data_IF_105107131542
#
_entry.id   IF_105107131542
#
_cell.length_a   1.000
_cell.length_b   1.000
_cell.length_c   1.000
_cell.angle_alpha   90.00
_cell.angle_beta   90.00
_cell.angle_gamma   90.00
#
_symmetry.space_group_name_H-M   'P 1'
#
loop_
_entity.id
_entity.type
_entity.pdbx_description
1 polymer ?
#
# COMPACT_ATOMS: atom_id res chain seq x y z
N UNK A 1 3.98 -27.93 -18.50
CA UNK A 1 3.26 -27.79 -17.80
C UNK A 1 4.31 -27.04 -16.18
N UNK A 2 5.45 -27.19 -16.00
CA UNK A 2 6.19 -26.23 -15.06
C UNK A 2 6.22 -24.76 -15.21
N UNK A 3 6.57 -24.48 -16.71
CA UNK A 3 6.17 -23.34 -17.14
C UNK A 3 5.25 -22.42 -16.63
N UNK A 4 4.10 -22.83 -17.67
CA UNK A 4 2.55 -22.02 -17.25
C UNK A 4 2.26 -22.06 -15.69
N UNK A 5 2.74 -23.02 -14.53
CA UNK A 5 2.56 -22.61 -13.33
C UNK A 5 2.99 -21.66 -12.76
N UNK A 6 4.47 -21.46 -13.22
CA UNK A 6 5.21 -20.07 -13.07
C UNK A 6 4.80 -18.69 -13.47
N UNK A 7 4.30 -18.53 -14.31
CA UNK A 7 3.23 -17.55 -15.07
C UNK A 7 2.14 -17.40 -14.72
N UNK A 8 1.38 -18.75 -14.19
CA UNK A 8 0.00 -18.00 -13.14
C UNK A 8 0.17 -17.75 -11.85
N UNK A 9 1.55 -17.89 -11.39
CA UNK A 9 1.82 -17.39 -10.33
C UNK A 9 2.08 -16.35 -10.18
N UNK A 10 2.79 -15.52 -11.08
CA UNK A 10 3.01 -14.47 -11.05
C UNK A 10 2.07 -13.73 -11.80
N UNK A 11 1.13 -13.97 -12.16
CA UNK A 11 -0.20 -13.29 -12.94
C UNK A 11 -0.88 -13.44 -11.45
N UNK A 12 -1.17 -14.47 -10.63
CA UNK A 12 -1.85 -14.29 -9.33
C UNK A 12 -1.37 -13.53 -7.97
N UNK A 13 0.02 -13.40 -8.06
CA UNK A 13 0.87 -12.21 -7.49
C UNK A 13 0.45 -10.60 -7.80
N UNK A 14 0.61 -10.23 -9.13
CA UNK A 14 0.03 -9.33 -9.55
C UNK A 14 -1.46 -8.97 -9.23
N UNK A 15 -2.46 -9.41 -9.36
CA UNK A 15 -3.91 -9.84 -9.03
C UNK A 15 -3.72 -9.20 -7.43
N UNK A 16 -3.39 -10.52 -6.40
CA UNK A 16 -2.86 -10.12 -5.18
C UNK A 16 -2.33 -8.18 -4.69
N UNK A 17 -1.92 -7.62 -5.53
CA UNK A 17 -1.23 -6.76 -5.51
C UNK A 17 -1.81 -5.74 -5.52
N UNK A 18 -2.89 -5.58 -6.86
CA UNK A 18 -3.46 -4.67 -7.57
C UNK A 18 -4.63 -5.29 -6.12
N UNK A 19 -5.19 -6.05 -6.07
CA UNK A 19 -6.48 -5.99 -4.67
C UNK A 19 -5.97 -5.64 -3.52
N UNK A 20 -4.42 -5.61 -2.43
CA UNK A 20 -3.95 -4.91 -1.77
C UNK A 20 -4.12 -3.50 -2.10
N UNK A 21 -3.77 -2.76 -3.28
CA UNK A 21 -3.71 -1.32 -3.35
C UNK A 21 -5.19 -1.01 -3.53
N UNK A 22 -5.84 -1.40 -3.67
CA UNK A 22 -7.37 -0.90 -3.65
C UNK A 22 -8.00 -1.21 -1.96
N UNK A 23 -7.84 -2.46 -1.06
CA UNK A 23 -7.72 -2.25 0.30
C UNK A 23 -7.31 -0.73 0.75
N UNK A 24 -5.92 -0.70 0.47
CA UNK A 24 -5.16 0.58 0.68
C UNK A 24 -5.84 2.16 0.59
N UNK A 25 -6.60 2.36 -1.01
CA UNK A 25 -7.18 2.92 -0.91
C UNK A 25 -8.65 3.45 -0.25
N UNK A 26 -9.53 2.37 -0.08
CA UNK A 26 -10.50 2.03 0.94
C UNK A 26 -9.97 2.90 2.28
N UNK A 27 -9.12 2.09 3.37
CA UNK A 27 -8.33 2.05 4.15
C UNK A 27 -8.51 3.42 4.28
N UNK A 28 -7.49 3.99 3.38
CA UNK A 28 -7.22 5.77 3.57
C UNK A 28 -8.26 6.49 4.20
N UNK A 29 -9.53 6.21 3.08
CA UNK A 29 -10.42 7.00 2.86
C UNK A 29 -11.27 6.86 4.15
N UNK A 30 -11.31 5.31 4.55
CA UNK A 30 -12.15 5.21 6.10
C UNK A 30 -10.91 6.13 6.85
N UNK A 31 -9.77 6.34 6.98
CA UNK A 31 -9.03 6.80 7.80
C UNK A 31 -9.19 8.15 7.96
N UNK A 32 -9.07 9.02 6.89
CA UNK A 32 -9.69 10.58 6.60
C UNK A 32 -10.67 10.90 7.29
N UNK A 33 -11.98 9.83 6.87
CA UNK A 33 -13.49 10.16 7.53
C UNK A 33 -13.05 10.21 9.20
N UNK A 34 -12.54 9.24 9.69
CA UNK A 34 -12.04 9.01 10.77
C UNK A 34 -11.56 10.06 11.78
N UNK A 35 -10.42 10.74 11.33
CA UNK A 35 -9.72 11.45 11.29
C UNK A 35 -10.33 13.05 11.37
N UNK A 36 -11.35 12.89 10.12
CA UNK A 36 -12.13 14.43 10.36
C UNK A 36 -13.53 14.53 11.57
N UNK A 37 -13.54 13.30 11.83
CA UNK A 37 -14.74 12.92 13.05
C UNK A 37 -14.39 12.59 14.66
N UNK A 38 -12.79 13.45 14.62
CA UNK A 38 -12.22 12.86 16.36
C UNK A 38 -12.52 11.57 16.36
N UNK A 39 -12.45 10.36 15.39
CA UNK A 39 -12.72 9.38 15.96
C UNK A 39 -11.31 8.32 16.27
N UNK A 40 -10.75 8.78 16.83
CA UNK A 40 -9.25 8.37 17.05
C UNK A 40 -8.66 7.10 17.36
N UNK A 41 -8.96 6.49 18.01
CA UNK A 41 -9.09 4.86 18.09
C UNK A 41 -9.37 4.22 16.69
N UNK A 42 -10.04 4.60 16.20
CA UNK A 42 -10.69 4.13 14.81
C UNK A 42 -9.52 4.68 13.69
N UNK A 43 -9.17 5.42 14.19
CA UNK A 43 -7.94 6.55 13.27
C UNK A 43 -6.46 5.51 13.23
N UNK A 44 -6.30 5.36 14.63
CA UNK A 44 -5.19 4.48 15.36
C UNK A 44 -5.62 3.01 14.05
N UNK A 45 -6.39 2.33 14.20
CA UNK A 45 -6.72 0.63 13.72
C UNK A 45 -6.36 0.93 11.91
N UNK A 46 -7.05 1.92 11.29
CA UNK A 46 -6.46 2.64 9.81
C UNK A 46 -5.42 2.55 9.70
N UNK A 47 -4.65 3.42 10.59
CA UNK A 47 -2.95 3.50 10.35
C UNK A 47 -1.99 1.87 10.08
N UNK A 48 -2.49 1.65 11.26
CA UNK A 48 -2.05 0.09 11.64
C UNK A 48 -2.53 -0.86 10.19
N UNK A 49 -3.50 -1.02 9.69
CA UNK A 49 -4.34 -1.86 8.79
C UNK A 49 -3.48 -1.20 7.55
N UNK A 50 -3.18 0.26 7.03
CA UNK A 50 -2.17 1.17 6.78
C UNK A 50 -0.45 0.55 6.23
N UNK A 51 -0.32 0.50 7.45
CA UNK A 51 1.35 0.16 7.59
C UNK A 51 1.38 -1.44 7.20
N UNK A 52 0.34 -2.18 7.36
CA UNK A 52 0.41 -3.63 6.96
C UNK A 52 0.23 -4.06 5.24
N UNK A 53 -0.67 -3.52 5.06
CA UNK A 53 -0.94 -3.43 3.03
C UNK A 53 0.13 -3.10 2.66
N UNK A 54 0.73 -1.88 3.19
CA UNK A 54 1.96 -1.50 2.72
C UNK A 54 3.35 -2.34 2.19
N UNK A 55 3.93 -3.04 3.38
CA UNK A 55 4.51 -4.25 3.42
C UNK A 55 3.42 -5.26 2.65
N UNK A 56 2.39 -5.51 3.04
CA UNK A 56 2.48 -6.51 2.04
C UNK A 56 2.57 -6.47 0.57
N UNK A 57 2.28 -4.98 0.21
CA UNK A 57 2.33 -4.69 -1.28
C UNK A 57 4.13 -4.87 -1.55
N UNK A 58 4.91 -4.39 -0.93
CA UNK A 58 6.25 -4.07 -0.87
C UNK A 58 6.84 -5.74 -1.22
N UNK A 59 6.15 -6.58 -0.41
CA UNK A 59 6.74 -7.99 -0.54
C UNK A 59 6.31 -8.61 -1.70
N UNK A 60 4.88 -8.26 -2.05
CA UNK A 60 4.41 -8.74 -3.32
C UNK A 60 5.50 -8.41 -5.11
N UNK A 61 5.56 -7.13 -4.84
CA UNK A 61 6.00 -6.16 -5.75
C UNK A 61 7.70 -7.22 -5.78
N UNK A 62 8.45 -7.57 -4.86
CA UNK A 62 9.85 -8.21 -4.37
C UNK A 62 9.62 -9.74 -5.03
N UNK A 63 8.22 -10.29 -5.05
CA UNK A 63 8.44 -11.27 -5.48
C UNK A 63 8.04 -11.87 -6.85
N UNK A 64 7.01 -10.81 -7.28
CA UNK A 64 6.93 -10.58 -8.47
C UNK A 64 7.76 -10.26 -9.49
N UNK A 65 8.96 -9.35 -8.98
CA UNK A 65 10.21 -8.93 -9.61
C UNK A 65 10.96 -9.66 -10.19
N UNK A 66 11.28 -10.99 -8.75
CA UNK A 66 12.07 -11.71 -9.14
C UNK A 66 11.27 -13.06 -9.51
N UNK A 67 10.06 -13.12 -9.66
CA UNK A 67 9.43 -14.06 -10.67
C UNK A 67 10.11 -13.71 -12.55
N UNK A 68 9.40 -12.66 -12.79
CA UNK A 68 9.73 -11.57 -13.72
C UNK A 68 11.15 -11.94 -14.56
N UNK A 69 12.08 -11.88 -13.65
CA UNK A 69 13.65 -12.24 -13.77
C UNK A 69 13.66 -13.59 -14.43
N UNK A 70 13.40 -14.34 -13.56
CA UNK A 70 13.05 -15.78 -13.50
C UNK A 70 13.10 -16.66 -15.38
N UNK A 71 11.93 -15.63 -15.63
CA UNK A 71 11.49 -16.34 -16.75
C UNK A 71 11.82 -15.19 -17.83
N UNK A 72 12.56 -15.98 -18.84
CA UNK A 72 13.46 -15.75 -20.46
C UNK A 72 11.99 -14.83 -21.41
N UNK A 73 10.90 -15.74 -21.14
CA UNK A 73 10.03 -15.77 -22.03
C UNK A 73 9.22 -13.69 -22.02
N UNK A 74 9.00 -13.62 -20.62
CA UNK A 74 8.71 -12.43 -20.33
C UNK A 74 9.43 -11.00 -20.81
N UNK A 75 11.16 -11.47 -21.01
CA UNK A 75 11.50 -10.70 -21.23
C UNK A 75 11.37 -9.21 -21.73
N UNK A 76 10.53 -9.41 -22.65
CA UNK A 76 9.77 -8.00 -23.60
C UNK A 76 8.75 -7.42 -22.82
N UNK A 77 7.98 -8.07 -22.21
CA UNK A 77 7.16 -7.63 -21.06
C UNK A 77 7.65 -6.95 -20.01
N UNK A 78 8.67 -7.47 -19.33
CA UNK A 78 9.06 -7.11 -18.06
C UNK A 78 9.10 -5.80 -17.46
N UNK A 79 9.93 -4.52 -18.55
CA UNK A 79 9.81 -3.26 -18.23
C UNK A 79 8.09 -2.66 -18.07
N UNK A 80 7.45 -3.08 -18.65
CA UNK A 80 5.83 -2.65 -18.45
C UNK A 80 5.72 -3.01 -17.42
N UNK A 81 5.22 -4.16 -17.16
CA UNK A 81 5.22 -4.68 -15.85
C UNK A 81 5.33 -3.65 -14.82
N UNK A 82 7.27 -3.85 -14.70
CA UNK A 82 7.44 -3.27 -13.74
C UNK A 82 7.70 -1.72 -13.25
N UNK A 83 6.81 -0.86 -14.73
CA UNK A 83 6.87 0.28 -14.93
C UNK A 83 5.11 0.66 -14.18
N UNK A 84 4.70 -0.71 -14.45
CA UNK A 84 3.34 -0.44 -14.33
C UNK A 84 2.79 -0.36 -12.22
N UNK A 85 4.06 -1.41 -11.97
CA UNK A 85 3.84 -1.89 -10.55
C UNK A 85 4.34 -0.45 -9.61
N UNK A 86 5.64 0.12 -10.03
CA UNK A 86 5.89 1.35 -10.31
C UNK A 86 5.11 2.76 -9.54
N UNK A 87 4.28 2.39 -10.73
CA UNK A 87 3.49 3.90 -10.76
C UNK A 87 1.94 3.40 -9.50
N UNK A 88 1.77 2.32 -9.35
CA UNK A 88 0.74 1.83 -8.16
C UNK A 88 1.38 1.82 -7.13
N UNK A 89 2.68 1.50 -6.68
CA UNK A 89 3.20 1.62 -5.79
C UNK A 89 3.26 3.05 -5.25
N UNK A 90 4.09 3.49 -6.24
CA UNK A 90 3.86 5.37 -5.84
C UNK A 90 2.52 5.90 -5.46
N UNK A 91 1.51 5.41 -5.51
CA UNK A 91 -0.30 5.77 -5.06
C UNK A 91 -0.37 5.34 -3.52
N UNK A 92 0.07 4.31 -2.89
CA UNK A 92 0.36 3.59 -1.71
C UNK A 92 1.22 4.56 -1.02
N UNK A 93 2.74 5.01 -1.63
CA UNK A 93 3.66 5.57 -1.27
C UNK A 93 2.79 7.18 -0.83
N UNK A 94 2.55 7.76 -1.47
CA UNK A 94 1.39 9.17 -1.38
C UNK A 94 0.58 9.05 -0.33
N UNK A 95 -0.24 7.80 -0.30
CA UNK A 95 -1.38 7.79 0.90
C UNK A 95 -0.80 8.38 2.19
N UNK A 96 0.30 7.14 2.24
CA UNK A 96 1.34 7.17 3.21
C UNK A 96 1.99 8.24 3.49
N UNK A 97 2.40 8.91 2.88
CA UNK A 97 2.63 10.68 2.94
C UNK A 97 2.28 11.91 3.38
N UNK A 98 0.50 11.76 3.11
CA UNK A 98 -0.47 12.14 3.10
C UNK A 98 -0.87 12.14 4.67
N UNK A 99 -0.49 11.22 5.35
CA UNK A 99 -1.24 11.15 6.69
C UNK A 99 0.33 11.73 7.35
N UNK A 100 0.23 12.95 7.69
CA UNK A 100 0.73 13.48 8.74
C UNK A 100 1.81 13.23 10.02
N UNK A 101 3.20 13.33 9.48
CA UNK A 101 3.82 12.66 10.53
C UNK A 101 3.85 12.68 12.45
N UNK A 102 3.26 13.98 12.46
CA UNK A 102 2.82 14.91 13.50
C UNK A 102 1.87 13.76 14.32
N UNK A 103 0.78 12.90 13.54
CA UNK A 103 -0.26 12.29 14.21
C UNK A 103 0.36 10.91 14.58
N UNK A 104 1.31 10.55 14.09
CA UNK A 104 1.97 9.16 13.73
C UNK A 104 2.61 9.42 15.25
N UNK A 105 3.64 10.07 15.77
CA UNK A 105 4.05 10.68 17.23
C UNK A 105 3.36 10.32 18.55
N UNK A 106 2.19 11.07 17.93
CA UNK A 106 1.29 11.26 19.29
C UNK A 106 0.26 9.92 20.16
N UNK A 107 0.26 9.40 18.79
CA UNK A 107 -0.22 7.65 19.21
C UNK A 107 0.64 6.93 20.06
N UNK A 108 1.58 6.74 19.87
CA UNK A 108 2.57 6.85 20.82
C UNK A 108 2.54 7.10 22.34
N UNK A 109 1.92 8.21 22.45
CA UNK A 109 2.10 9.19 23.72
C UNK A 109 0.34 9.64 24.55
N UNK A 110 -0.26 8.85 23.95
CA UNK A 110 -1.86 8.95 24.26
C UNK A 110 -2.36 9.92 24.43
N UNK A 111 -1.88 11.18 23.25
CA UNK A 111 -2.58 12.19 22.84
C UNK A 111 -3.03 12.57 21.58
N UNK A 112 -3.86 12.56 21.17
CA UNK A 112 -4.13 12.49 20.04
C UNK A 112 -4.54 14.24 19.76
N UNK A 113 -3.70 15.24 19.38
CA UNK A 113 -4.16 16.88 19.51
C UNK A 113 -4.43 16.53 18.28
N UNK A 114 -5.46 17.15 17.35
CA UNK A 114 -6.18 17.16 16.26
C UNK A 114 -5.71 18.67 15.67
N UNK A 115 -4.37 18.97 15.23
CA UNK A 115 -3.71 20.11 14.98
C UNK A 115 -3.86 20.77 13.57
N UNK A 116 -5.08 20.33 13.11
CA UNK A 116 -5.87 20.83 12.09
C UNK A 116 -6.97 22.44 12.16
N UNK A 117 -7.04 22.32 13.61
CA UNK A 117 -8.14 23.50 13.87
C UNK A 117 -7.39 24.88 14.58
N UNK A 118 -6.31 24.66 14.82
CA UNK A 118 -5.53 26.01 15.03
C UNK A 118 -5.04 26.98 14.11
N UNK A 119 -5.60 27.38 12.88
CA UNK A 119 -4.99 27.84 12.10
C UNK A 119 -6.19 28.66 11.27
N UNK A 120 -6.96 29.22 11.88
CA UNK A 120 -7.57 30.17 11.64
C UNK A 120 -8.02 31.53 12.77
#
# INVERSE_FOLDING_TARGET
MLYQKRINKIIGDIDKFFDTIDQALLIFGEGVKNYLYTNVEAFKGNLQTMTRLENEAELLRREIEAGLYRQSSLVRLRGDIMRLLEALDHIIDTLRQSVPVRDREAVHSGGVECGFLETH
#
